data_IF_937268968493
#
_entry.id   IF_937268968493
#
_cell.length_a   1.000
_cell.length_b   1.000
_cell.length_c   1.000
_cell.angle_alpha   90.00
_cell.angle_beta   90.00
_cell.angle_gamma   90.00
#
_symmetry.space_group_name_H-M   'P 1'
#
loop_
_entity.id
_entity.type
_entity.pdbx_description
1 polymer ?
#
# COMPACT_ATOMS: atom_id res chain seq x y z
N UNK A 1 -5.91 17.02 -28.64
CA UNK A 1 -6.37 16.75 -27.59
C UNK A 1 -6.26 17.44 -26.37
N UNK A 2 -7.05 18.00 -25.33
CA UNK A 2 -6.06 18.66 -24.39
C UNK A 2 -5.41 17.83 -23.36
N UNK A 3 -4.47 17.75 -22.91
CA UNK A 3 -3.41 17.35 -21.82
C UNK A 3 -4.33 17.47 -20.85
N UNK A 4 -5.29 17.93 -20.02
CA UNK A 4 -6.22 18.07 -19.07
C UNK A 4 -7.68 16.59 -19.45
N UNK A 5 -7.91 16.53 -20.41
CA UNK A 5 -8.79 15.56 -21.38
C UNK A 5 -8.10 14.19 -21.37
N UNK A 6 -6.86 13.91 -21.59
CA UNK A 6 -5.80 12.65 -21.33
C UNK A 6 -5.87 12.21 -19.99
N UNK A 7 -5.79 13.07 -19.19
CA UNK A 7 -5.13 13.32 -17.80
C UNK A 7 -6.51 12.01 -17.58
N UNK A 8 -7.92 13.11 -17.36
CA UNK A 8 -9.34 12.71 -17.01
C UNK A 8 -9.71 11.48 -17.20
N UNK A 9 -9.01 10.91 -18.75
CA UNK A 9 -9.55 9.97 -18.87
C UNK A 9 -8.92 8.58 -18.08
N UNK A 10 -7.45 8.86 -18.41
CA UNK A 10 -6.75 7.58 -17.45
C UNK A 10 -7.44 7.99 -16.45
N UNK A 11 -7.53 9.06 -15.85
CA UNK A 11 -7.90 8.98 -13.99
C UNK A 11 -9.41 7.79 -13.90
N UNK A 12 -9.79 8.33 -14.46
CA UNK A 12 -11.50 7.57 -14.75
C UNK A 12 -10.94 5.99 -15.26
N UNK A 13 -10.32 5.59 -16.12
CA UNK A 13 -9.63 3.88 -16.07
C UNK A 13 -8.67 3.68 -14.92
N UNK A 14 -8.32 4.21 -14.56
CA UNK A 14 -7.28 3.89 -13.40
C UNK A 14 -8.55 3.55 -12.14
N UNK A 15 -9.92 4.60 -12.03
CA UNK A 15 -10.72 4.89 -10.99
C UNK A 15 -11.45 3.10 -11.05
N UNK A 16 -12.15 3.14 -12.72
CA UNK A 16 -12.71 1.49 -12.63
C UNK A 16 -11.83 0.31 -12.60
N UNK A 17 -10.19 0.42 -12.86
CA UNK A 17 -9.84 -0.96 -12.03
C UNK A 17 -10.03 -0.65 -10.49
N UNK A 18 -10.12 0.16 -10.00
CA UNK A 18 -9.97 -0.10 -8.48
C UNK A 18 -11.70 -0.34 -8.03
N UNK A 19 -12.55 -0.05 -8.77
CA UNK A 19 -13.70 0.08 -8.81
C UNK A 19 -14.59 -1.61 -9.09
N UNK A 20 -13.66 -2.40 -9.90
CA UNK A 20 -13.97 -3.70 -10.24
C UNK A 20 -13.11 -4.44 -9.41
N UNK A 21 -11.64 -3.94 -8.83
CA UNK A 21 -10.94 -5.42 -8.05
C UNK A 21 -11.23 -4.72 -6.86
N UNK A 22 -11.18 -6.35 -6.54
CA UNK A 22 -11.43 -6.72 -4.70
C UNK A 22 -10.07 -6.59 -3.99
N UNK A 23 -9.16 -6.94 -4.79
CA UNK A 23 -7.19 -6.83 -4.51
C UNK A 23 -6.50 -5.81 -4.65
N UNK A 24 -6.20 -5.25 -4.46
CA UNK A 24 -5.05 -4.09 -4.50
C UNK A 24 -3.82 -4.48 -5.04
N UNK A 25 -2.94 -5.75 -4.43
CA UNK A 25 -2.13 -6.37 -5.03
C UNK A 25 -2.05 -6.94 -6.42
N UNK A 26 -3.24 -7.48 -7.04
CA UNK A 26 -3.51 -7.66 -8.33
C UNK A 26 -3.10 -6.53 -9.33
N UNK A 27 -3.47 -5.32 -8.98
CA UNK A 27 -3.77 -4.18 -10.05
C UNK A 27 -2.94 -3.02 -9.57
N UNK A 28 -1.89 -3.03 -8.78
CA UNK A 28 -1.24 -2.35 -8.26
C UNK A 28 -0.15 -1.78 -9.95
N UNK A 29 0.55 -2.53 -9.92
CA UNK A 29 1.55 -2.50 -11.01
C UNK A 29 1.24 -1.85 -12.14
N UNK A 30 -0.57 -2.03 -12.48
CA UNK A 30 -1.16 -1.66 -14.07
C UNK A 30 -1.34 0.01 -13.14
N UNK A 31 -1.90 0.39 -12.31
CA UNK A 31 -2.25 1.84 -11.70
C UNK A 31 -1.22 2.47 -12.08
N UNK A 32 0.40 1.85 -11.28
CA UNK A 32 1.36 2.84 -11.39
C UNK A 32 2.21 2.95 -13.14
N UNK A 33 2.06 1.87 -13.71
CA UNK A 33 2.44 2.15 -15.40
C UNK A 33 1.54 2.44 -16.29
N UNK A 34 0.26 3.11 -15.72
CA UNK A 34 -0.72 4.25 -16.46
C UNK A 34 -0.55 4.99 -15.82
N UNK A 35 -0.02 5.53 -14.74
CA UNK A 35 0.52 6.93 -14.16
C UNK A 35 1.40 7.49 -14.84
N UNK A 36 2.29 6.73 -14.82
CA UNK A 36 3.93 6.87 -15.40
C UNK A 36 3.55 7.50 -16.79
N UNK A 37 3.21 6.04 -17.75
CA UNK A 37 2.35 6.68 -19.19
C UNK A 37 2.18 8.02 -19.41
N UNK A 38 1.45 8.54 -18.41
CA UNK A 38 0.33 10.15 -18.14
C UNK A 38 1.56 11.30 -18.18
N UNK A 39 2.12 10.92 -16.64
CA UNK A 39 2.78 12.10 -16.06
C UNK A 39 4.50 11.91 -16.17
N UNK A 40 4.88 10.82 -17.18
CA UNK A 40 6.72 10.76 -17.13
C UNK A 40 7.57 11.00 -16.29
N UNK A 41 7.30 10.65 -14.46
CA UNK A 41 8.34 10.54 -13.71
C UNK A 41 8.94 9.38 -14.25
N UNK A 42 10.29 9.36 -13.82
CA UNK A 42 10.99 8.39 -14.36
C UNK A 42 10.86 6.77 -13.51
N UNK A 43 10.50 7.04 -12.08
CA UNK A 43 10.15 6.07 -11.55
C UNK A 43 9.09 6.04 -10.50
N UNK A 44 8.36 5.57 -10.52
CA UNK A 44 7.48 5.33 -8.98
C UNK A 44 7.30 4.34 -7.93
N UNK A 45 7.43 4.32 -6.70
CA UNK A 45 7.86 3.67 -5.64
C UNK A 45 6.50 3.52 -4.60
N UNK A 46 5.58 2.30 -4.17
CA UNK A 46 4.76 2.07 -3.42
C UNK A 46 5.08 1.35 -2.41
N UNK A 47 5.30 2.37 -0.56
CA UNK A 47 5.42 1.81 0.74
C UNK A 47 3.84 1.63 1.25
N UNK A 48 3.89 0.36 1.78
CA UNK A 48 3.01 0.40 3.21
C UNK A 48 3.10 0.18 4.52
N UNK A 49 2.81 0.97 5.48
CA UNK A 49 2.92 0.26 6.95
C UNK A 49 2.26 -0.99 7.96
N UNK A 50 2.59 -2.36 8.16
CA UNK A 50 1.69 -3.23 8.58
C UNK A 50 0.79 -2.65 9.61
N UNK A 51 -0.45 -3.04 9.45
CA UNK A 51 -0.87 -2.47 10.98
C UNK A 51 -0.94 -1.33 11.56
N UNK A 52 -0.74 -0.23 10.73
CA UNK A 52 -0.26 1.22 11.52
C UNK A 52 0.83 1.32 11.98
N UNK A 53 1.54 0.36 12.03
CA UNK A 53 2.94 0.30 12.59
C UNK A 53 4.44 1.03 11.62
N UNK A 54 4.08 2.39 12.35
CA UNK A 54 5.12 3.28 11.13
C UNK A 54 6.81 2.66 11.91
N UNK A 55 6.81 1.69 12.30
CA UNK A 55 8.22 1.11 12.36
C UNK A 55 9.09 1.03 11.24
N UNK A 56 8.50 0.20 10.45
CA UNK A 56 8.79 -0.53 9.13
C UNK A 56 7.27 0.19 8.02
N UNK A 57 7.96 -0.09 7.07
CA UNK A 57 7.75 -0.03 5.64
C UNK A 57 8.30 -1.21 4.67
N UNK A 58 7.07 -1.63 3.87
CA UNK A 58 7.18 -2.58 2.66
C UNK A 58 6.89 -2.33 1.42
N UNK A 59 7.93 -2.32 0.86
CA UNK A 59 8.32 -2.03 -0.75
C UNK A 59 6.90 -3.24 -1.66
N UNK A 60 6.12 -2.36 -1.78
CA UNK A 60 4.85 -3.35 -2.38
C UNK A 60 4.99 -3.23 -4.02
N UNK A 61 5.21 -2.00 -4.68
CA UNK A 61 5.53 -1.69 -5.66
C UNK A 61 6.27 -0.92 -6.49
N UNK A 62 7.10 -1.10 -7.36
CA UNK A 62 8.12 -0.64 -8.09
C UNK A 62 8.42 -0.38 -9.10
N UNK A 63 8.02 0.51 -10.27
CA UNK A 63 8.17 0.90 -11.87
C UNK A 63 8.65 1.60 -12.09
N UNK A 64 9.22 1.79 -13.30
CA UNK A 64 10.04 2.79 -14.11
C UNK A 64 9.35 2.59 -15.35
N UNK A 65 9.39 3.90 -15.76
CA UNK A 65 8.86 4.25 -17.33
C UNK A 65 9.74 3.53 -18.61
N UNK A 66 11.12 3.59 -18.01
CA UNK A 66 11.91 3.18 -19.50
C UNK A 66 12.58 1.55 -18.54
N UNK A 67 12.48 0.11 -19.20
CA UNK A 67 13.17 -1.17 -18.51
C UNK A 67 14.63 -0.67 -18.60
N UNK A 68 15.43 0.22 -18.24
CA UNK A 68 16.81 0.73 -17.68
C UNK A 68 17.20 -0.16 -17.40
N UNK A 69 18.00 -1.13 -17.79
CA UNK A 69 18.38 -2.20 -17.32
C UNK A 69 19.48 -2.55 -16.23
N UNK A 70 19.80 -1.18 -15.56
CA UNK A 70 20.59 -1.01 -14.35
C UNK A 70 20.19 -0.40 -13.17
N UNK A 71 19.18 0.04 -13.41
CA UNK A 71 18.43 0.63 -11.95
C UNK A 71 17.63 -0.62 -11.49
N UNK A 72 18.90 -0.90 -10.58
CA UNK A 72 18.17 -1.59 -9.32
C UNK A 72 16.88 -0.57 -8.30
N UNK A 73 15.70 -1.72 -8.69
CA UNK A 73 14.84 -1.32 -7.66
C UNK A 73 15.14 -0.40 -6.23
N UNK A 74 15.06 1.15 -6.71
CA UNK A 74 15.62 2.18 -5.25
C UNK A 74 14.72 1.45 -4.05
N UNK A 75 15.20 1.11 -2.64
CA UNK A 75 14.21 0.73 -2.15
C UNK A 75 14.14 -0.96 -2.02
N UNK A 76 14.96 -1.39 -2.41
CA UNK A 76 15.09 -3.00 -2.11
C UNK A 76 13.97 -3.65 -2.96
N UNK A 77 14.18 -5.14 -3.02
CA UNK A 77 13.21 -5.51 -3.37
C UNK A 77 11.84 -5.61 -3.09
N UNK A 78 10.91 -6.39 -4.13
CA UNK A 78 9.37 -5.86 -3.64
C UNK A 78 9.00 -6.64 -2.45
N UNK A 79 8.21 -6.82 -1.49
CA UNK A 79 8.12 -7.63 -0.63
C UNK A 79 9.29 -7.49 0.64
N UNK A 80 10.05 -6.83 0.58
CA UNK A 80 11.27 -6.64 1.45
C UNK A 80 10.85 -5.15 2.63
N UNK A 81 10.81 -6.11 3.89
CA UNK A 81 10.96 -4.84 4.75
C UNK A 81 11.72 -4.23 5.42
N UNK A 82 11.60 -2.17 5.33
CA UNK A 82 12.45 -1.70 5.40
C UNK A 82 11.97 -1.23 7.03
N UNK A 83 13.53 -0.77 7.65
CA UNK A 83 12.80 0.17 9.18
C UNK A 83 12.70 1.55 8.49
N UNK A 84 11.53 2.43 8.61
CA UNK A 84 11.28 3.49 8.48
C UNK A 84 12.48 4.67 8.80
N UNK A 85 12.69 4.30 10.04
CA UNK A 85 13.90 4.78 10.49
C UNK A 85 15.34 5.76 9.49
N UNK A 86 15.40 4.56 8.16
CA UNK A 86 16.57 5.12 7.62
C UNK A 86 15.91 5.62 6.17
N UNK A 87 14.49 6.40 6.18
CA UNK A 87 14.05 6.83 5.25
C UNK A 87 14.30 8.49 5.37
N UNK A 88 14.47 8.98 4.21
CA UNK A 88 15.42 10.77 4.54
C UNK A 88 13.96 11.18 5.30
N UNK A 89 14.16 12.53 5.78
CA UNK A 89 13.61 13.13 6.61
C UNK A 89 12.32 13.47 5.78
N UNK A 90 12.12 14.22 4.98
CA UNK A 90 11.53 14.38 4.00
C UNK A 90 10.28 13.75 4.21
N UNK A 91 10.75 11.95 3.67
CA UNK A 91 9.59 11.09 4.04
C UNK A 91 8.51 11.30 4.95
N UNK A 92 9.39 11.03 6.65
CA UNK A 92 8.76 11.51 7.69
C UNK A 92 8.25 12.61 7.98
N UNK A 93 8.39 13.86 7.32
CA UNK A 93 7.42 14.84 7.36
C UNK A 93 5.88 14.77 6.64
N UNK A 94 6.56 14.21 5.72
CA UNK A 94 5.09 14.08 4.44
C UNK A 94 4.35 12.95 5.24
N UNK A 95 4.42 11.78 5.74
CA UNK A 95 3.76 10.79 6.74
C UNK A 95 3.19 11.41 7.91
N UNK A 96 4.17 12.23 8.62
CA UNK A 96 3.51 12.93 10.05
C UNK A 96 2.69 14.01 9.44
N UNK A 97 2.77 15.09 8.45
CA UNK A 97 2.00 15.60 8.59
C UNK A 97 1.05 15.78 7.63
N UNK A 98 0.91 14.64 6.85
CA UNK A 98 -0.41 14.09 5.91
C UNK A 98 -0.37 15.22 4.83
N UNK A 99 0.57 15.59 4.44
CA UNK A 99 1.24 16.87 3.01
C UNK A 99 1.58 15.99 2.10
N UNK A 100 1.82 16.01 0.87
CA UNK A 100 2.78 16.13 -0.27
C UNK A 100 3.96 16.98 0.25
N UNK A 101 5.09 16.31 -0.20
CA UNK A 101 6.22 16.88 -0.08
C UNK A 101 7.15 16.85 -1.16
N UNK A 102 7.09 18.04 -1.83
CA UNK A 102 8.34 17.85 -3.21
C UNK A 102 9.70 17.89 -2.61
N UNK A 103 10.71 17.36 -3.11
CA UNK A 103 11.97 17.67 -2.99
C UNK A 103 12.28 17.77 -4.49
N UNK A 104 12.88 19.41 -4.64
CA UNK A 104 13.39 19.90 -6.24
C UNK A 104 14.37 18.85 -6.92
N UNK A 105 15.60 19.67 -5.42
CA UNK A 105 16.78 18.83 -6.39
C UNK A 105 17.25 18.52 -4.42
N UNK A 106 17.57 16.64 -4.65
CA UNK A 106 17.80 16.25 -3.42
C UNK A 106 18.91 16.34 -2.97
N UNK A 107 20.13 16.79 -3.64
CA UNK A 107 21.62 17.31 -3.52
C UNK A 107 21.78 18.54 -2.95
N UNK A 108 20.88 19.43 -3.10
CA UNK A 108 20.31 20.84 -2.50
C UNK A 108 19.76 21.04 -0.92
N UNK A 109 18.63 20.05 -0.79
CA UNK A 109 17.88 19.81 0.40
C UNK A 109 18.20 19.54 1.45
N UNK A 110 18.74 20.08 2.39
CA UNK A 110 19.09 19.46 3.79
C UNK A 110 18.53 18.28 4.50
N UNK A 111 17.17 17.88 4.08
CA UNK A 111 16.60 16.69 4.66
C UNK A 111 17.07 15.28 3.51
N UNK A 112 18.19 15.60 2.70
CA UNK A 112 17.92 14.32 1.72
C UNK A 112 19.48 14.38 1.95
N UNK A 113 20.06 14.99 3.08
CA UNK A 113 21.67 14.31 2.39
C UNK A 113 22.26 12.72 2.66
N UNK A 114 20.75 12.18 3.85
CA UNK A 114 21.02 10.92 3.92
C UNK A 114 20.95 9.57 2.10
N UNK A 115 20.73 10.13 1.65
CA UNK A 115 20.01 9.98 0.59
C UNK A 115 20.95 9.99 -0.87
N UNK A 116 21.92 10.97 -0.30
CA UNK A 116 22.46 11.55 -2.04
C UNK A 116 23.60 10.69 -2.93
N UNK A 117 23.77 9.62 -2.09
CA UNK A 117 24.97 8.46 -2.77
C UNK A 117 24.14 7.62 -3.32
N UNK A 118 22.78 7.85 -2.83
CA UNK A 118 21.87 7.07 -3.85
C UNK A 118 21.24 7.28 -4.91
N UNK A 119 20.56 8.34 -4.58
CA UNK A 119 20.55 10.06 -5.90
C UNK A 119 21.56 9.72 -6.95
N UNK A 120 22.68 9.22 -7.03
CA UNK A 120 23.73 9.45 -7.67
C UNK A 120 23.77 8.09 -8.36
N UNK A 121 23.62 7.19 -7.35
CA UNK A 121 23.83 6.20 -8.54
C UNK A 121 22.27 5.71 -8.86
N UNK A 122 21.57 6.32 -9.08
CA UNK A 122 19.83 6.11 -9.60
C UNK A 122 19.85 6.99 -10.34
N UNK A 123 20.45 7.72 -10.28
CA UNK A 123 20.71 8.46 -11.67
C UNK A 123 19.55 9.84 -11.67
N UNK A 124 18.68 9.91 -10.01
CA UNK A 124 17.30 11.18 -10.08
C UNK A 124 18.10 12.01 -9.24
N UNK A 125 17.81 13.28 -9.57
CA UNK A 125 17.82 14.61 -9.01
C UNK A 125 16.41 14.55 -7.80
N UNK A 126 14.91 15.02 -8.69
CA UNK A 126 14.35 14.96 -7.59
C UNK A 126 12.94 14.23 -7.31
N UNK A 127 12.60 14.25 -6.33
CA UNK A 127 11.28 13.45 -6.03
C UNK A 127 10.29 14.17 -5.01
N UNK A 128 9.04 13.36 -5.44
CA UNK A 128 7.96 13.20 -4.87
C UNK A 128 7.38 12.71 -4.20
N UNK A 129 6.88 13.08 -2.51
CA UNK A 129 6.20 12.01 -1.62
C UNK A 129 5.04 12.31 -1.48
N UNK A 130 3.92 11.55 -1.79
CA UNK A 130 2.66 11.38 -2.07
C UNK A 130 2.15 10.50 -0.41
N UNK A 131 1.55 10.98 0.48
CA UNK A 131 0.78 9.87 1.99
C UNK A 131 -0.29 9.48 1.42
N UNK A 132 -0.63 7.86 1.61
CA UNK A 132 -1.50 7.15 1.39
C UNK A 132 -2.30 7.11 2.44
N UNK A 133 -3.73 7.94 2.40
CA UNK A 133 -4.44 8.57 3.70
C UNK A 133 -5.75 7.67 3.18
N UNK A 134 -6.16 6.98 4.53
CA UNK A 134 -7.35 6.00 4.61
C UNK A 134 -7.70 6.98 5.97
N UNK A 135 -9.08 7.34 5.82
CA UNK A 135 -9.86 7.85 7.43
C UNK A 135 -8.86 8.34 8.29
N UNK A 136 -7.99 9.34 7.50
CA UNK A 136 -7.60 9.95 8.66
C UNK A 136 -6.17 9.11 9.07
N UNK A 137 -5.70 7.81 8.65
CA UNK A 137 -4.92 7.36 9.27
C UNK A 137 -3.48 7.02 7.85
N UNK A 138 -2.30 7.15 7.88
CA UNK A 138 -1.17 7.12 6.96
C UNK A 138 -1.03 5.71 6.69
N UNK A 139 -1.45 5.04 5.51
CA UNK A 139 -1.41 3.63 5.39
C UNK A 139 -0.18 3.21 4.99
N UNK A 140 0.60 4.35 4.12
CA UNK A 140 1.44 4.05 3.49
C UNK A 140 1.89 5.69 2.46
N UNK A 141 3.16 5.60 1.81
CA UNK A 141 3.25 6.39 0.73
C UNK A 141 3.57 6.11 -0.67
N UNK A 142 3.44 6.65 -1.72
CA UNK A 142 3.96 6.40 -2.65
C UNK A 142 5.10 7.67 -3.20
N UNK A 143 6.15 7.22 -3.84
CA UNK A 143 7.35 8.28 -4.11
C UNK A 143 7.60 8.24 -5.50
N UNK A 144 7.65 9.32 -6.16
CA UNK A 144 7.70 9.50 -7.68
C UNK A 144 9.24 9.94 -7.68
N UNK A 145 10.35 9.88 -8.93
CA UNK A 145 11.16 10.08 -9.21
C UNK A 145 11.61 10.71 -10.28
N UNK A 146 12.43 11.62 -10.12
CA UNK A 146 12.73 12.94 -11.53
C UNK A 146 14.07 13.10 -11.62
N UNK A 147 14.44 12.97 -13.12
CA UNK A 147 16.02 13.06 -13.38
C UNK A 147 16.17 14.17 -13.89
N UNK A 148 15.05 15.05 -13.64
CA UNK A 148 15.70 16.89 -14.01
C UNK A 148 14.79 17.28 -12.99
N UNK A 149 14.94 18.52 -12.67
CA UNK A 149 14.33 19.68 -12.06
C UNK A 149 13.36 20.18 -12.64
N UNK A 150 12.21 20.36 -12.29
CA UNK A 150 10.78 21.17 -12.34
C UNK A 150 9.96 20.70 -13.71
N UNK A 151 10.81 19.08 -13.76
CA UNK A 151 9.94 18.62 -14.72
C UNK A 151 8.31 18.29 -14.96
N UNK A 152 7.66 18.27 -13.39
CA UNK A 152 6.94 17.85 -13.16
C UNK A 152 5.46 19.31 -12.88
N UNK A 153 4.63 19.74 -13.19
CA UNK A 153 3.64 20.77 -13.27
C UNK A 153 2.72 20.48 -12.05
N UNK A 154 2.05 21.61 -11.50
CA UNK A 154 1.11 21.59 -10.49
C UNK A 154 -0.47 20.34 -10.81
N UNK A 155 -0.70 20.60 -12.07
CA UNK A 155 -1.61 19.70 -12.51
C UNK A 155 -0.61 17.98 -12.57
N UNK A 156 -0.03 17.93 -12.96
CA UNK A 156 0.62 16.93 -12.83
C UNK A 156 0.76 15.72 -11.14
N UNK A 157 1.12 17.11 -10.43
CA UNK A 157 0.99 16.80 -8.79
C UNK A 157 -0.61 16.15 -8.68
N UNK A 158 -1.40 17.19 -9.29
CA UNK A 158 -3.10 17.10 -8.71
C UNK A 158 -3.31 15.02 -9.43
N UNK A 159 -3.17 15.22 -10.15
CA UNK A 159 -2.94 14.45 -11.12
C UNK A 159 -2.63 12.71 -10.07
N UNK A 160 -1.41 12.92 -9.96
CA UNK A 160 -0.79 12.38 -9.13
C UNK A 160 -1.76 12.01 -7.48
N UNK A 161 -1.71 12.66 -7.32
CA UNK A 161 -2.33 13.27 -6.10
C UNK A 161 -3.94 12.19 -5.88
N UNK A 162 -4.31 12.65 -6.79
CA UNK A 162 -5.84 11.94 -7.43
C UNK A 162 -5.44 9.99 -7.43
N UNK A 163 -4.15 9.88 -8.20
CA UNK A 163 -4.04 8.38 -8.30
C UNK A 163 -3.27 7.88 -6.96
N UNK A 164 -2.96 8.52 -6.11
CA UNK A 164 -2.48 8.13 -4.62
C UNK A 164 -3.73 7.89 -4.03
N UNK A 165 -5.01 8.69 -4.16
CA UNK A 165 -5.87 8.95 -3.56
C UNK A 165 -6.86 7.66 -3.66
N UNK A 166 -6.71 7.02 -4.89
CA UNK A 166 -7.35 5.69 -5.82
C UNK A 166 -6.74 4.35 -4.78
N UNK A 167 -5.25 4.71 -5.33
CA UNK A 167 -4.68 3.75 -4.63
C UNK A 167 -4.86 3.40 -2.39
N UNK A 168 -4.64 4.20 -2.25
CA UNK A 168 -5.56 4.62 -0.84
C UNK A 168 -6.45 3.53 -0.65
N UNK A 169 -7.34 3.98 -1.28
CA UNK A 169 -9.08 3.57 -1.27
C UNK A 169 -9.10 2.51 -1.41
N UNK A 170 -8.18 1.77 -2.67
CA UNK A 170 -7.60 0.31 -3.00
C UNK A 170 -7.47 -0.93 -1.87
N UNK A 171 -6.41 -0.02 -0.85
CA UNK A 171 -5.56 -0.94 -0.20
C UNK A 171 -6.67 -0.97 1.06
N UNK A 172 -7.48 0.00 1.41
CA UNK A 172 -8.79 -0.33 2.30
C UNK A 172 -9.66 -1.15 2.20
N UNK A 173 -10.12 -1.19 0.42
CA UNK A 173 -11.04 -2.29 0.07
C UNK A 173 -10.43 -3.80 0.21
N UNK A 174 -9.17 -3.83 0.14
CA UNK A 174 -8.42 -5.21 0.31
C UNK A 174 -8.46 -5.47 1.82
N UNK A 175 -8.13 -4.57 2.69
CA UNK A 175 -8.08 -4.75 3.61
C UNK A 175 -9.43 -4.99 4.37
N UNK A 176 -10.58 -4.36 4.21
CA UNK A 176 -11.55 -5.24 4.50
C UNK A 176 -12.19 -6.29 4.11
N UNK A 177 -12.11 -6.34 2.67
CA UNK A 177 -12.54 -7.89 2.27
C UNK A 177 -11.67 -9.10 2.80
N UNK A 178 -10.26 -8.90 3.28
CA UNK A 178 -10.00 -9.98 4.14
C UNK A 178 -9.70 -9.94 5.66
N UNK A 179 -10.23 -8.73 6.16
CA UNK A 179 -10.73 -8.93 7.71
C UNK A 179 -12.44 -9.91 7.15
N UNK A 180 -12.96 -9.52 6.31
CA UNK A 180 -14.34 -9.94 5.96
C UNK A 180 -14.12 -11.74 6.20
N UNK A 181 -13.85 -12.20 5.27
CA UNK A 181 -13.24 -13.42 4.81
C UNK A 181 -12.22 -14.38 5.80
N UNK A 182 -11.28 -13.53 6.82
CA UNK A 182 -10.99 -14.25 7.92
C UNK A 182 -12.07 -14.15 8.73
N UNK A 183 -13.05 -13.38 8.94
CA UNK A 183 -14.27 -13.17 10.02
C UNK A 183 -14.93 -14.43 9.64
N UNK A 184 -15.63 -14.64 8.65
CA UNK A 184 -16.22 -15.76 7.82
C UNK A 184 -15.80 -17.01 7.83
N UNK A 185 -14.34 -16.95 7.91
CA UNK A 185 -13.47 -18.79 8.36
C UNK A 185 -13.73 -18.98 9.66
N UNK A 186 -13.25 -17.93 10.29
CA UNK A 186 -13.98 -18.17 11.70
C UNK A 186 -15.28 -18.93 12.23
N UNK A 187 -16.00 -17.87 11.88
CA UNK A 187 -17.57 -18.32 11.85
C UNK A 187 -17.78 -19.77 11.24
N UNK A 188 -16.98 -19.96 10.53
CA UNK A 188 -17.49 -21.51 9.75
C UNK A 188 -17.11 -22.84 10.64
N UNK A 189 -15.72 -22.02 11.33
CA UNK A 189 -15.23 -22.95 12.33
C UNK A 189 -15.87 -23.59 13.51
N UNK A 190 -16.37 -22.13 14.41
CA UNK A 190 -17.18 -21.90 15.24
C UNK A 190 -18.70 -22.82 14.95
N UNK A 191 -18.92 -23.10 13.50
CA UNK A 191 -20.23 -23.56 13.74
C UNK A 191 -20.40 -25.20 13.42
N UNK A 192 -19.16 -25.47 12.37
CA UNK A 192 -18.62 -26.68 12.09
C UNK A 192 -18.25 -27.73 13.95
N UNK A 193 -17.93 -26.81 14.71
CA UNK A 193 -17.56 -27.40 16.41
C UNK A 193 -18.53 -27.28 17.35
N UNK A 194 -19.62 -26.34 17.39
CA UNK A 194 -21.13 -26.37 17.41
C UNK A 194 -21.80 -27.61 17.48
N UNK A 195 -21.94 -28.17 15.85
CA UNK A 195 -22.67 -28.84 14.86
C UNK A 195 -21.95 -30.35 16.15
N UNK A 196 -20.45 -30.85 15.80
CA UNK A 196 -20.09 -31.86 15.99
C UNK A 196 -20.34 -32.15 17.96
N UNK A 197 -20.15 -31.19 18.84
CA UNK A 197 -20.61 -30.75 20.09
C UNK A 197 -21.90 -31.40 20.04
N UNK A 198 -22.41 -31.26 18.83
CA UNK A 198 -24.36 -31.39 19.05
C UNK A 198 -24.76 -32.75 18.94
N UNK A 199 -23.79 -33.15 17.85
CA UNK A 199 -23.85 -34.67 17.25
C UNK A 199 -23.55 -35.39 18.47
N UNK A 200 -22.21 -35.32 19.32
CA UNK A 200 -21.73 -36.32 20.46
C UNK A 200 -22.61 -35.94 21.30
N UNK A 201 -23.74 -35.14 21.62
CA UNK A 201 -24.51 -34.83 22.48
C UNK A 201 -25.80 -36.19 22.44
N UNK A 202 -26.41 -35.86 20.96
CA UNK A 202 -27.24 -36.96 20.75
C UNK A 202 -26.47 -38.42 20.98
N UNK A 203 -25.17 -38.79 20.34
CA UNK A 203 -24.63 -40.24 20.44
C UNK A 203 -24.29 -40.52 21.74
N UNK A 204 -23.93 -39.36 22.74
CA UNK A 204 -23.74 -39.55 24.12
C UNK A 204 -24.65 -39.05 25.37
N UNK A 205 -25.63 -39.96 25.60
CA UNK A 205 -26.51 -39.38 26.91
C UNK A 205 -26.27 -38.64 28.03
N UNK A 206 -24.59 -38.01 28.20
CA UNK A 206 -23.71 -37.50 29.12
C UNK A 206 -23.55 -36.38 28.94
N UNK A 207 -24.14 -35.29 29.62
CA UNK A 207 -24.23 -33.84 29.48
C UNK A 207 -23.14 -33.45 30.03
N UNK A 208 -22.64 -34.12 30.84
CA UNK A 208 -20.82 -33.60 31.25
C UNK A 208 -19.94 -33.49 30.21
N UNK A 209 -19.73 -34.31 29.56
CA UNK A 209 -18.63 -34.54 28.49
C UNK A 209 -18.94 -34.02 27.62
N UNK A 210 -20.05 -33.11 27.07
CA UNK A 210 -20.69 -31.78 26.21
C UNK A 210 -20.28 -31.04 26.34
N UNK A 211 -20.16 -30.40 27.86
CA UNK A 211 -20.14 -29.16 28.47
C UNK A 211 -18.58 -28.87 28.29
N UNK A 212 -17.69 -29.89 28.71
CA UNK A 212 -16.26 -30.39 29.20
C UNK A 212 -15.76 -29.86 27.80
N UNK A 213 -16.65 -30.36 26.52
CA UNK A 213 -16.13 -29.96 24.97
C UNK A 213 -16.16 -28.88 24.49
N UNK A 214 -17.38 -28.04 24.94
CA UNK A 214 -17.74 -26.94 24.46
C UNK A 214 -16.90 -25.89 25.12
N UNK A 215 -16.54 -26.61 26.28
CA UNK A 215 -15.39 -25.40 27.03
C UNK A 215 -14.28 -25.12 26.64
N UNK A 216 -13.35 -26.46 25.59
CA UNK A 216 -11.98 -26.33 25.25
C UNK A 216 -11.99 -25.95 24.50
N UNK A 217 -13.42 -25.70 23.07
CA UNK A 217 -13.66 -25.44 21.90
C UNK A 217 -13.65 -24.04 21.81
N UNK A 218 -14.35 -23.52 22.98
CA UNK A 218 -14.77 -21.95 23.16
C UNK A 218 -13.13 -21.59 23.46
N UNK A 219 -12.20 -22.08 24.47
CA UNK A 219 -11.21 -21.76 24.21
C UNK A 219 -10.35 -21.56 23.46
N UNK A 220 -10.36 -22.72 22.36
CA UNK A 220 -9.64 -22.62 20.97
C UNK A 220 -9.69 -21.28 20.27
N UNK A 221 -11.16 -20.59 20.31
CA UNK A 221 -11.56 -19.84 19.55
C UNK A 221 -11.22 -18.60 19.95
N UNK A 222 -11.02 -18.60 20.97
CA UNK A 222 -10.99 -17.19 22.11
C UNK A 222 -9.60 -16.67 22.00
N UNK A 223 -8.42 -17.84 22.05
CA UNK A 223 -7.09 -17.78 22.00
C UNK A 223 -6.17 -17.65 20.33
N UNK A 224 -7.12 -17.82 19.55
CA UNK A 224 -6.60 -17.49 18.22
C UNK A 224 -6.94 -16.59 17.53
#
# INVERSE_FOLDING_TARGET
MSNDIYKMRNLVEISSMVAESSDFFMIKDKIIEKMLEVVHPTKACVNLFYKNNYKHAYLVCSQTLEKIPYLFPIGGTVGVKIDFSTYPKYIHEAVKEKKIVYVKNVFEDIRAIDEREMAKSEGYVGRIVFPLIVNNIVVGFMTCFLVEEDTISDYDIDFISSVASLIALSIEITTKNNNMQRLVHKLRGAISSINEATKKLYHNKNINEFLDHLSEQACDITNS
#
